data_IF_945039387230
#
_entry.id   IF_945039387230
#
_cell.length_a   1.000
_cell.length_b   1.000
_cell.length_c   1.000
_cell.angle_alpha   90.00
_cell.angle_beta   90.00
_cell.angle_gamma   90.00
#
_symmetry.space_group_name_H-M   'P 1'
#
loop_
_entity.id
_entity.type
_entity.pdbx_description
1 polymer ?
#
# COMPACT_ATOMS: atom_id res chain seq x y z
N UNK A 1 -3.59 3.57 -1.84
CA UNK A 1 -4.15 3.29 0.25
C UNK A 1 -5.05 2.49 0.46
N UNK A 2 -6.83 2.83 -0.32
CA UNK A 2 -7.58 2.04 -0.30
C UNK A 2 -7.72 0.73 -0.65
N UNK A 3 -7.17 0.13 -1.22
CA UNK A 3 -6.49 -1.37 -1.30
C UNK A 3 -6.05 -2.06 -0.05
N UNK A 4 -4.87 -1.05 0.80
CA UNK A 4 -4.61 -1.43 1.99
C UNK A 4 -5.40 -1.56 2.94
N UNK A 5 -6.44 -0.35 3.17
CA UNK A 5 -7.72 -0.62 3.92
C UNK A 5 -8.38 -1.76 3.68
N UNK A 6 -9.11 -2.14 2.73
CA UNK A 6 -9.86 -3.05 2.49
C UNK A 6 -9.26 -4.54 2.90
N UNK A 7 -7.76 -4.68 2.39
CA UNK A 7 -7.10 -5.74 2.78
C UNK A 7 -6.72 -6.17 4.33
N UNK A 8 -6.68 -4.77 5.10
CA UNK A 8 -6.38 -5.15 6.16
C UNK A 8 -8.14 -5.43 6.91
N UNK A 9 -9.19 -5.06 6.03
CA UNK A 9 -10.68 -5.46 6.36
C UNK A 9 -10.59 -6.86 6.29
N UNK A 10 -9.93 -7.59 5.14
CA UNK A 10 -10.23 -8.82 4.29
C UNK A 10 -9.18 -10.09 5.76
N UNK A 11 -8.59 -9.06 6.46
CA UNK A 11 -7.62 -9.86 7.69
C UNK A 11 -6.61 -10.34 7.07
N UNK A 12 -5.81 -10.01 6.28
CA UNK A 12 -4.90 -9.99 5.62
C UNK A 12 -3.44 -9.21 6.71
N UNK A 13 -2.32 -10.10 6.42
CA UNK A 13 -1.48 -9.80 7.30
C UNK A 13 -0.60 -8.72 6.77
N UNK A 14 -0.59 -7.69 7.91
CA UNK A 14 0.31 -6.60 7.44
C UNK A 14 1.87 -6.57 6.58
N UNK A 15 2.54 -7.73 6.68
CA UNK A 15 3.80 -7.86 5.15
C UNK A 15 3.14 -8.49 4.22
N UNK A 16 1.80 -9.01 4.33
CA UNK A 16 1.33 -9.26 2.79
C UNK A 16 0.46 -7.84 2.00
N UNK A 17 0.31 -7.02 2.77
CA UNK A 17 -0.17 -5.60 2.31
C UNK A 17 0.58 -4.86 2.28
N UNK A 18 2.12 -4.78 2.50
CA UNK A 18 3.25 -4.27 2.32
C UNK A 18 3.82 -4.85 0.99
N UNK A 19 3.62 -6.10 0.07
CA UNK A 19 4.35 -6.53 -0.88
C UNK A 19 3.34 -6.31 -1.50
N UNK A 20 1.75 -6.40 -1.29
CA UNK A 20 1.19 -6.11 -2.58
C UNK A 20 0.79 -4.63 -2.73
N UNK A 21 0.91 -3.89 -2.29
CA UNK A 21 0.46 -2.46 -2.24
C UNK A 21 1.70 -1.59 -3.38
N UNK A 22 2.81 -2.62 -3.76
CA UNK A 22 3.81 -2.50 -5.00
C UNK A 22 3.31 -2.66 -5.84
N UNK A 23 2.48 -3.41 -6.38
CA UNK A 23 1.79 -4.07 -7.26
C UNK A 23 0.44 -3.65 -7.77
N UNK A 24 0.29 -2.50 -6.65
CA UNK A 24 -1.61 -1.95 -8.00
C UNK A 24 -1.47 -1.19 -8.78
N UNK A 25 -0.02 -0.51 -8.92
CA UNK A 25 -0.05 0.69 -9.83
C UNK A 25 1.28 0.40 -10.72
N UNK A 26 1.25 0.54 -11.87
CA UNK A 26 2.57 0.60 -12.83
C UNK A 26 3.37 2.43 -13.01
N UNK A 27 4.27 2.49 -13.76
CA UNK A 27 4.40 3.82 -14.72
C UNK A 27 3.30 4.32 -15.26
N UNK A 28 3.27 3.48 -16.01
CA UNK A 28 2.17 3.48 -17.43
C UNK A 28 1.14 3.82 -17.02
N UNK A 29 0.07 3.96 -15.52
CA UNK A 29 -0.88 4.04 -14.68
C UNK A 29 -0.73 5.57 -14.32
N UNK A 30 0.05 6.14 -14.24
CA UNK A 30 0.12 7.98 -13.63
C UNK A 30 0.72 8.46 -15.13
N UNK A 31 0.96 9.79 -14.40
CA UNK A 31 1.22 10.63 -15.36
C UNK A 31 3.02 10.81 -14.67
N UNK A 32 3.96 11.22 -15.88
CA UNK A 32 5.36 11.05 -15.57
C UNK A 32 5.80 12.25 -14.37
N UNK A 33 6.62 11.80 -13.54
CA UNK A 33 7.72 12.27 -12.92
C UNK A 33 6.87 11.92 -10.80
N UNK A 34 5.62 10.88 -11.14
CA UNK A 34 4.70 10.61 -10.07
C UNK A 34 5.32 9.39 -9.73
N UNK A 35 6.24 8.27 -9.91
CA UNK A 35 6.98 7.65 -9.11
C UNK A 35 7.89 8.16 -8.54
N UNK A 36 8.10 8.45 -8.86
CA UNK A 36 9.36 9.26 -8.20
C UNK A 36 9.17 10.35 -7.05
N UNK A 37 8.14 11.08 -7.16
CA UNK A 37 7.20 11.86 -6.15
C UNK A 37 6.93 10.80 -4.97
N UNK A 38 6.57 9.52 -5.24
CA UNK A 38 5.68 8.91 -4.35
C UNK A 38 6.88 7.93 -3.98
N UNK A 39 7.63 8.24 -3.30
CA UNK A 39 8.67 7.01 -2.35
C UNK A 39 7.94 6.30 -1.80
N UNK A 40 6.88 6.54 -0.82
CA UNK A 40 6.60 5.23 0.08
C UNK A 40 5.10 6.32 0.74
N UNK A 41 4.10 4.66 0.30
CA UNK A 41 2.68 4.97 0.98
C UNK A 41 2.37 4.51 2.42
N UNK A 42 2.22 5.29 3.43
CA UNK A 42 1.51 5.08 5.00
C UNK A 42 0.28 5.15 5.26
N UNK A 43 -0.32 4.10 5.72
CA UNK A 43 -1.47 4.08 6.00
C UNK A 43 -1.69 3.26 7.62
N UNK A 44 -2.49 3.91 8.53
CA UNK A 44 -3.10 2.78 9.81
C UNK A 44 -4.33 2.18 9.08
N UNK A 45 -4.21 0.94 9.23
CA UNK A 45 -5.17 0.26 8.78
C UNK A 45 -5.48 -0.66 10.42
N UNK A 46 -7.30 -0.75 10.57
CA UNK A 46 -7.78 -1.46 11.74
C UNK A 46 -7.63 -3.20 11.23
N UNK A 47 -6.50 -4.15 11.79
CA UNK A 47 -6.28 -5.68 11.79
C UNK A 47 -7.33 -5.75 13.00
N UNK A 48 -7.71 -7.35 12.69
CA UNK A 48 -7.91 -8.13 13.34
C UNK A 48 -7.66 -8.29 15.07
N UNK A 49 -6.51 -7.74 14.71
CA UNK A 49 -5.28 -7.90 16.37
C UNK A 49 -5.00 -6.47 16.93
N UNK A 50 -5.83 -5.19 16.33
CA UNK A 50 -5.73 -3.93 16.28
C UNK A 50 -5.12 -3.02 15.16
N UNK A 51 -5.58 -1.69 15.34
CA UNK A 51 -4.60 -0.60 14.32
C UNK A 51 -3.29 -0.93 14.06
N UNK A 52 -2.82 -0.66 13.15
CA UNK A 52 -1.43 -1.18 12.77
C UNK A 52 -0.84 -0.33 11.41
N UNK A 53 0.20 0.90 11.38
CA UNK A 53 0.89 1.30 10.49
C UNK A 53 1.44 0.24 9.36
N UNK A 54 0.91 0.35 8.38
CA UNK A 54 1.35 -0.31 6.81
C UNK A 54 2.33 0.51 6.24
N UNK A 55 3.26 0.51 5.67
CA UNK A 55 4.77 1.29 5.40
C UNK A 55 4.51 0.61 3.53
N UNK A 56 4.29 1.03 2.51
CA UNK A 56 4.33 0.62 1.30
C UNK A 56 5.81 1.44 0.49
N UNK A 57 6.73 1.00 0.63
CA UNK A 57 7.65 1.70 -0.22
C UNK A 57 7.90 1.15 -1.51
N UNK A 58 8.34 2.41 -2.41
CA UNK A 58 8.01 2.64 -3.83
C UNK A 58 7.06 1.68 -4.76
N UNK A 59 5.21 2.20 -4.11
CA UNK A 59 4.77 1.59 -4.26
C UNK A 59 3.97 1.63 -5.85
N UNK A 60 4.48 1.79 -7.09
CA UNK A 60 4.19 2.34 -8.61
C UNK A 60 5.80 1.95 -8.79
N UNK A 61 5.87 1.03 -10.06
CA UNK A 61 6.92 0.39 -10.17
C UNK A 61 6.59 0.43 -11.87
#
# INVERSE_FOLDING_TARGET
SAAILEGARDGRTVAELMSHGATLLTRDDVMDGVPEMVAEVQVEATFPDGTKLVTVHHPII
#
